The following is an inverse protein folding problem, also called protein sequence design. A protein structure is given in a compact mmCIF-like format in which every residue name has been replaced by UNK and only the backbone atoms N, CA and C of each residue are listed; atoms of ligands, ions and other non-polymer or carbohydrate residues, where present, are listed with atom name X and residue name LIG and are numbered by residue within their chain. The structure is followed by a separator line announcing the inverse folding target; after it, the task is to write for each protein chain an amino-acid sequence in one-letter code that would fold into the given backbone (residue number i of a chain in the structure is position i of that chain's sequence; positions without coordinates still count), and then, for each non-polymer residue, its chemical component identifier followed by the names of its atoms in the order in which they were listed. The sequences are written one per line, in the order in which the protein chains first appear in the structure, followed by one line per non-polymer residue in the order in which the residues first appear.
data_IF_743925037161
#
_entry.id   IF_743925037161
#
_cell.length_a   1.000
_cell.length_b   1.000
_cell.length_c   1.000
_cell.angle_alpha   90.00
_cell.angle_beta   90.00
_cell.angle_gamma   90.00
#
_symmetry.space_group_name_H-M   'P 1'
#
loop_
_entity.id
_entity.type
_entity.pdbx_description
1 polymer ?
#
# COMPACT_ATOMS: atom_id res chain seq x y z
N UNK A 1 8.33 8.45 1.60
CA UNK A 1 7.51 7.53 1.59
C UNK A 1 8.23 6.07 1.62
N UNK A 2 8.27 5.97 3.13
CA UNK A 2 8.95 4.36 3.02
C UNK A 2 7.73 3.69 2.57
N UNK A 3 7.90 2.11 2.31
CA UNK A 3 6.89 1.11 1.83
C UNK A 3 7.72 -0.44 2.26
N UNK A 4 7.39 -0.90 2.91
CA UNK A 4 8.16 -2.30 3.39
C UNK A 4 6.73 -3.25 2.95
N UNK A 5 7.08 -4.14 2.12
CA UNK A 5 6.30 -5.45 1.98
C UNK A 5 6.58 -6.77 3.07
N UNK A 6 5.70 -7.00 3.53
CA UNK A 6 5.37 -8.25 4.14
C UNK A 6 4.88 -9.68 3.42
N UNK A 7 5.52 -10.59 2.94
CA UNK A 7 4.86 -11.40 1.89
C UNK A 7 5.52 -12.94 1.88
N UNK A 8 4.72 -13.82 1.82
CA UNK A 8 5.36 -15.43 1.63
C UNK A 8 5.18 -15.02 0.19
N UNK A 9 6.95 -16.19 0.10
CA UNK A 9 7.71 -16.54 -1.09
C UNK A 9 7.43 -17.59 -0.82
N UNK A 10 7.24 -18.21 -2.13
CA UNK A 10 7.88 -20.12 -2.73
C UNK A 10 9.36 -20.18 -3.14
N UNK A 11 10.28 -20.55 -2.53
CA UNK A 11 11.07 -20.86 -2.22
C UNK A 11 12.13 -22.56 -2.30
N UNK A 12 12.15 -23.28 -3.59
CA UNK A 12 12.48 -25.30 -3.01
C UNK A 12 11.34 -25.69 -2.88
N UNK A 13 10.45 -25.12 -2.70
CA UNK A 13 8.82 -26.11 -2.57
C UNK A 13 8.69 -25.33 -0.99
N UNK A 14 9.18 -24.56 -0.60
CA UNK A 14 8.91 -24.22 0.98
C UNK A 14 8.36 -22.70 1.05
N UNK A 15 7.76 -22.05 1.96
CA UNK A 15 6.99 -20.55 1.93
C UNK A 15 7.92 -20.08 2.96
N UNK A 16 8.34 -19.13 2.74
CA UNK A 16 9.40 -18.32 3.54
C UNK A 16 8.83 -17.13 3.70
N UNK A 17 8.95 -16.12 4.81
CA UNK A 17 8.33 -14.74 4.90
C UNK A 17 9.78 -14.34 4.37
N UNK A 18 9.28 -12.92 3.86
CA UNK A 18 10.26 -12.28 3.16
C UNK A 18 9.96 -10.60 3.76
N UNK A 19 10.55 -9.89 4.21
CA UNK A 19 10.72 -8.64 4.73
C UNK A 19 11.10 -7.57 3.81
N UNK A 20 10.94 -6.69 2.69
CA UNK A 20 11.57 -5.82 2.55
C UNK A 20 11.39 -4.86 1.85
N UNK A 21 11.91 -3.61 1.89
CA UNK A 21 11.94 -2.13 1.31
C UNK A 21 11.51 -2.26 0.00
N UNK A 22 10.13 -1.91 -0.52
CA UNK A 22 9.32 -1.97 -1.93
C UNK A 22 10.21 -0.87 -2.13
N UNK A 23 9.67 0.65 -1.53
CA UNK A 23 10.06 1.94 -1.86
C UNK A 23 10.72 3.08 -0.77
N UNK A 24 11.44 3.89 -1.20
CA UNK A 24 11.85 4.45 -0.26
C UNK A 24 12.17 5.86 -0.69
N UNK A 25 10.73 7.06 -1.21
CA UNK A 25 10.70 7.91 -2.17
C UNK A 25 10.50 9.20 -1.39
N UNK A 26 10.95 10.34 -1.81
CA UNK A 26 10.85 11.39 -1.84
C UNK A 26 9.32 11.76 -2.13
N UNK A 27 8.70 12.94 -0.85
CA UNK A 27 7.26 12.88 -0.96
C UNK A 27 7.17 14.35 -1.55
N UNK A 28 6.97 14.52 -2.66
CA UNK A 28 7.02 15.92 -3.27
C UNK A 28 5.72 16.75 -2.87
N UNK A 29 5.24 17.63 -2.87
CA UNK A 29 4.11 18.19 -2.75
C UNK A 29 3.44 18.46 -1.61
N UNK A 30 2.61 19.05 -0.95
CA UNK A 30 1.60 18.49 0.26
C UNK A 30 1.36 17.24 0.66
N UNK A 31 1.92 16.31 2.18
CA UNK A 31 1.43 15.71 2.38
C UNK A 31 0.77 15.08 3.02
N UNK A 32 -0.49 15.69 2.07
CA UNK A 32 -2.17 15.40 2.12
C UNK A 32 -2.41 14.02 1.76
N UNK A 33 -3.39 13.43 2.31
CA UNK A 33 -3.71 11.45 2.00
C UNK A 33 -3.68 11.78 0.46
N UNK A 34 -4.55 12.61 -0.20
CA UNK A 34 -4.45 12.66 -1.65
C UNK A 34 -3.32 12.35 -2.14
N UNK A 35 -2.36 13.11 -1.97
CA UNK A 35 -1.01 12.95 -2.27
C UNK A 35 -0.77 11.39 -2.22
N UNK A 36 -0.28 10.96 -0.87
CA UNK A 36 -0.13 10.00 0.01
C UNK A 36 -0.69 8.73 -0.99
N UNK A 37 -1.55 8.49 -1.33
CA UNK A 37 -2.51 7.80 -2.01
C UNK A 37 -2.66 7.88 -3.11
N UNK A 38 -2.32 9.01 -3.63
CA UNK A 38 -1.09 8.50 -5.08
C UNK A 38 -0.30 7.63 -5.61
N UNK A 39 0.45 8.36 -4.93
CA UNK A 39 2.22 7.75 -4.27
C UNK A 39 2.32 6.20 -4.09
N UNK A 40 1.36 5.94 -3.41
CA UNK A 40 1.49 4.80 -2.83
C UNK A 40 0.62 3.38 -3.69
N UNK A 41 -0.36 3.99 -4.67
CA UNK A 41 -1.02 2.93 -5.42
C UNK A 41 0.16 3.33 -6.57
N UNK A 42 0.81 4.20 -6.98
CA UNK A 42 1.43 4.01 -7.98
C UNK A 42 2.66 3.45 -7.57
N UNK A 43 3.20 3.38 -6.43
CA UNK A 43 4.69 2.46 -5.99
C UNK A 43 4.00 1.15 -6.03
N UNK A 44 2.28 0.65 -5.74
CA UNK A 44 1.98 -1.04 -6.05
C UNK A 44 1.70 -1.02 -7.37
N UNK A 45 1.53 -0.32 -8.20
CA UNK A 45 1.24 -0.38 -9.67
C UNK A 45 2.71 -0.83 -10.15
N UNK A 46 3.64 0.10 -9.99
CA UNK A 46 4.71 -0.40 -10.74
C UNK A 46 5.43 -2.26 -10.44
N UNK A 47 4.90 -2.17 -9.02
CA UNK A 47 5.26 -4.06 -8.73
C UNK A 47 4.13 -4.79 -9.00
N UNK A 48 3.54 -4.16 -10.10
CA UNK A 48 1.99 -5.21 -10.47
C UNK A 48 1.08 -5.86 -9.10
N UNK A 49 1.37 -5.40 -8.05
CA UNK A 49 0.55 -6.13 -6.62
C UNK A 49 -0.60 -5.79 -6.29
N UNK A 50 -1.36 -4.81 -7.05
CA UNK A 50 -2.91 -4.22 -6.67
C UNK A 50 -3.57 -5.33 -6.40
N UNK A 51 -4.07 -6.46 -6.93
CA UNK A 51 -4.60 -7.29 -6.81
C UNK A 51 -3.92 -8.53 -5.69
N UNK A 52 -2.85 -8.46 -4.83
CA UNK A 52 -2.05 -9.05 -3.39
C UNK A 52 -2.06 -8.29 -2.36
N UNK A 53 -2.53 -7.12 -2.01
CA UNK A 53 -2.62 -6.24 -1.13
C UNK A 53 -3.54 -7.10 -0.10
N UNK A 54 -3.35 -7.52 0.89
CA UNK A 54 -3.98 -7.82 2.20
C UNK A 54 -4.45 -7.14 3.04
N UNK A 55 -3.41 -6.43 3.58
CA UNK A 55 -3.55 -5.58 4.53
C UNK A 55 -2.69 -4.58 4.67
N UNK A 56 -2.81 -3.16 5.28
CA UNK A 56 -1.55 -2.12 4.82
C UNK A 56 -1.50 -1.73 7.09
N UNK A 57 -0.34 -1.42 7.33
CA UNK A 57 0.06 -1.01 8.50
C UNK A 57 0.19 0.29 8.56
N UNK A 58 -0.39 1.38 9.50
CA UNK A 58 0.39 2.55 9.25
C UNK A 58 -0.20 3.56 10.30
N UNK A 59 0.96 4.57 10.97
CA UNK A 59 0.98 5.20 12.25
C UNK A 59 -0.14 5.80 12.58
N UNK A 60 -0.62 6.78 13.74
CA UNK A 60 -1.89 7.41 13.68
C UNK A 60 -1.61 8.88 13.47
N UNK A 61 -1.15 8.95 12.08
CA UNK A 61 -1.46 10.76 11.93
C UNK A 61 -2.48 10.65 10.65
N UNK A 62 -3.10 11.21 10.83
CA UNK A 62 -4.65 11.99 10.72
C UNK A 62 -4.56 11.70 8.94
N UNK A 63 -3.84 12.25 8.40
CA UNK A 63 -3.22 12.22 6.56
C UNK A 63 -3.75 10.65 6.52
N UNK A 64 -3.46 9.52 6.98
CA UNK A 64 -3.39 8.03 7.18
C UNK A 64 -4.57 7.60 6.83
N UNK A 65 -5.70 8.14 6.94
CA UNK A 65 -7.14 7.83 7.11
C UNK A 65 -7.56 8.48 5.64
N UNK A 66 -7.24 9.49 5.53
CA UNK A 66 -7.61 10.32 4.26
C UNK A 66 -6.66 9.67 2.92
N UNK A 67 -5.47 9.16 3.35
CA UNK A 67 -4.39 8.18 2.30
C UNK A 67 -5.40 6.79 1.92
N UNK A 68 -5.99 6.29 3.19
CA UNK A 68 -6.55 5.27 2.59
C UNK A 68 -8.02 5.41 2.13
N UNK A 69 -8.33 6.81 1.77
CA UNK A 69 -9.56 6.84 1.09
C UNK A 69 -9.25 6.74 -0.03
N UNK A 70 -8.30 7.95 -0.55
CA UNK A 70 -7.90 7.74 -1.88
C UNK A 70 -7.32 6.67 -2.47
N UNK A 71 -6.98 5.96 -1.75
CA UNK A 71 -6.20 4.52 -2.29
C UNK A 71 -7.79 3.85 -2.52
N UNK A 72 -8.74 3.51 -2.02
CA UNK A 72 -9.75 2.84 -2.07
C UNK A 72 -10.00 3.18 -3.51
N UNK A 73 -10.32 4.81 -3.72
CA UNK A 73 -11.12 4.89 -5.22
C UNK A 73 -10.34 4.73 -5.69
N UNK A 74 -8.71 4.85 -6.19
CA UNK A 74 -7.48 4.97 -7.13
C UNK A 74 -7.66 3.02 -6.93
N UNK A 75 -7.93 2.09 -6.22
CA UNK A 75 -8.14 0.62 -6.54
C UNK A 75 -9.01 0.40 -7.11
N UNK A 76 -10.47 0.73 -6.53
CA UNK A 76 -11.53 0.35 -7.73
C UNK A 76 -11.74 1.01 -8.93
N UNK A 77 -11.35 2.53 -8.80
CA UNK A 77 -11.09 2.96 -10.72
C UNK A 77 -10.20 1.54 -11.04
N UNK A 78 -9.50 1.19 -10.70
CA UNK A 78 -8.40 0.26 -11.37
C UNK A 78 -8.59 -1.57 -11.68
N UNK A 79 -10.44 -1.81 -10.86
CA UNK A 79 -10.64 -2.83 -11.00
C UNK A 79 -10.38 -3.52 -9.88
N UNK A 80 -9.83 -3.16 -8.61
CA UNK A 80 -9.65 -3.94 -7.58
C UNK A 80 -10.31 -3.60 -6.09
N UNK A 81 -10.74 -4.90 -5.95
CA UNK A 81 -11.60 -4.66 -4.45
C UNK A 81 -10.57 -4.36 -3.88
N UNK A 82 -11.23 -3.34 -3.00
CA UNK A 82 -10.24 -2.90 -1.70
C UNK A 82 -11.39 -2.25 -0.85
N UNK A 83 -11.00 -2.39 0.45
CA UNK A 83 -11.58 -1.40 1.36
C UNK A 83 -10.49 -0.79 2.75
N UNK A 84 -11.57 0.85 2.96
CA UNK A 84 -10.23 1.66 3.19
C UNK A 84 -10.20 0.95 4.94
N UNK A 85 -11.42 0.38 5.71
CA UNK A 85 -11.32 0.10 6.85
C UNK A 85 -11.24 -1.31 7.31
N UNK A 86 -11.49 -2.11 6.05
CA UNK A 86 -11.12 -3.99 6.12
C UNK A 86 -9.78 -3.97 5.60
N UNK A 87 -9.32 -3.31 4.97
CA UNK A 87 -7.51 -3.24 4.36
C UNK A 87 -6.88 -2.34 5.35
N UNK A 88 -7.12 -2.25 6.37
CA UNK A 88 -5.96 -1.37 7.59
C UNK A 88 -6.44 -2.25 9.10
N UNK A 89 -4.81 -2.49 8.99
CA UNK A 89 -4.94 -2.93 10.91
C UNK A 89 -4.32 -1.62 11.57
N UNK A 90 -5.34 -1.47 12.95
CA UNK A 90 -4.90 -0.77 13.66
C UNK A 90 -5.01 -1.21 14.97
#
# INVERSE_FOLDING_TARGET
MAVTGHYEKKVKGKNILVVELLAFRVVEGTHSGVNLGGILFGILSEYEILGKIGTITLDNAKNNDTMMEQLEVLMWEAGYLFDKEGNRVR
#
